data_IF_379865838629
#
_entry.id   IF_379865838629
#
_cell.length_a   1.000
_cell.length_b   1.000
_cell.length_c   1.000
_cell.angle_alpha   90.00
_cell.angle_beta   90.00
_cell.angle_gamma   90.00
#
_symmetry.space_group_name_H-M   'P 1'
#
loop_
_entity.id
_entity.type
_entity.pdbx_description
1 polymer ?
#
# COMPACT_ATOMS: atom_id res chain seq x y z
N UNK A 1 54.75 -58.36 -5.62
CA UNK A 1 55.85 -58.12 -6.88
C UNK A 1 55.73 -56.08 -5.30
N UNK A 2 57.12 -55.82 -6.48
CA UNK A 2 57.58 -54.76 -5.86
C UNK A 2 56.60 -53.25 -5.94
N UNK A 3 56.87 -52.11 -5.31
CA UNK A 3 57.95 -51.49 -5.06
C UNK A 3 57.41 -50.47 -4.60
N UNK A 4 58.44 -50.32 -3.44
CA UNK A 4 58.72 -48.58 -2.68
C UNK A 4 58.29 -47.42 -2.96
N UNK A 5 58.27 -46.37 -1.65
CA UNK A 5 58.94 -44.63 -1.60
C UNK A 5 57.39 -44.00 -1.75
N UNK A 6 57.62 -43.23 -0.52
CA UNK A 6 58.62 -42.29 -0.50
C UNK A 6 57.45 -41.29 0.43
N UNK A 7 58.17 -40.72 1.85
CA UNK A 7 58.11 -39.68 2.63
C UNK A 7 56.97 -38.65 2.32
N UNK A 8 56.51 -37.60 3.07
CA UNK A 8 56.41 -36.21 3.64
C UNK A 8 55.07 -35.69 2.90
N UNK A 9 53.97 -35.33 3.79
CA UNK A 9 53.53 -33.64 3.95
C UNK A 9 52.66 -34.06 5.06
N UNK A 10 53.71 -32.92 6.21
CA UNK A 10 53.20 -32.41 7.27
C UNK A 10 51.97 -32.49 7.87
N UNK A 11 51.64 -32.86 8.91
CA UNK A 11 50.52 -32.46 9.91
C UNK A 11 49.91 -31.11 10.65
N UNK A 12 48.81 -30.94 10.54
CA UNK A 12 48.43 -29.78 11.39
C UNK A 12 48.19 -28.67 11.07
N UNK A 13 46.67 -27.91 10.55
CA UNK A 13 46.12 -27.51 11.48
C UNK A 13 44.61 -27.16 10.92
N UNK A 14 43.80 -27.99 12.25
CA UNK A 14 42.23 -27.92 12.38
C UNK A 14 42.25 -26.21 12.23
N UNK A 15 41.39 -25.29 11.41
CA UNK A 15 40.82 -24.33 11.67
C UNK A 15 39.53 -24.71 11.09
N UNK A 16 38.80 -24.85 12.21
CA UNK A 16 37.25 -24.59 12.33
C UNK A 16 36.89 -22.89 11.52
N UNK A 17 36.48 -23.30 10.27
CA UNK A 17 35.63 -22.40 9.66
C UNK A 17 34.25 -22.50 9.70
N UNK A 18 33.82 -21.60 10.65
CA UNK A 18 32.14 -21.45 11.15
C UNK A 18 31.25 -21.47 9.52
N UNK A 19 30.23 -22.27 9.85
CA UNK A 19 29.02 -22.73 9.15
C UNK A 19 28.66 -21.05 8.42
N UNK A 20 28.63 -20.38 7.19
CA UNK A 20 27.63 -19.56 7.33
C UNK A 20 26.75 -20.19 6.36
N UNK A 21 25.12 -20.06 7.06
CA UNK A 21 23.96 -21.07 6.16
C UNK A 21 23.74 -19.40 5.12
N UNK A 22 23.93 -19.63 4.16
CA UNK A 22 23.40 -19.19 3.04
C UNK A 22 22.18 -19.78 2.44
N UNK A 23 21.09 -19.13 3.76
CA UNK A 23 19.57 -19.30 3.46
C UNK A 23 19.47 -18.42 2.71
N UNK A 24 19.56 -18.67 1.27
CA UNK A 24 18.16 -17.70 0.66
C UNK A 24 16.67 -18.13 0.77
N UNK A 25 16.35 -16.86 1.20
CA UNK A 25 15.15 -17.17 0.97
C UNK A 25 14.34 -15.70 1.20
N UNK A 26 13.38 -14.95 0.14
CA UNK A 26 12.25 -13.97 0.48
C UNK A 26 12.54 -12.33 0.25
N UNK A 27 12.87 -11.95 -0.75
CA UNK A 27 11.49 -11.36 -1.15
C UNK A 27 11.24 -9.79 -1.10
N UNK A 28 10.95 -9.09 -1.81
CA UNK A 28 10.56 -7.39 -1.57
C UNK A 28 10.73 -6.28 -1.15
N UNK A 29 11.97 -5.77 -1.96
CA UNK A 29 12.11 -4.65 -1.93
C UNK A 29 11.17 -3.56 -2.10
N UNK A 30 10.49 -3.48 -0.43
CA UNK A 30 9.73 -2.98 -0.25
C UNK A 30 10.51 -1.32 0.51
N UNK A 31 10.13 -0.42 -0.76
CA UNK A 31 11.18 0.99 -0.34
C UNK A 31 10.96 1.54 1.08
N UNK A 32 11.63 1.64 1.51
CA UNK A 32 11.47 2.59 2.66
C UNK A 32 10.91 3.82 2.49
N UNK A 33 9.86 4.26 2.99
CA UNK A 33 8.96 5.69 3.22
C UNK A 33 9.46 6.55 3.96
N UNK A 34 10.79 7.51 2.73
CA UNK A 34 11.25 8.26 3.43
C UNK A 34 9.90 9.14 4.61
N UNK A 35 10.70 9.59 5.40
CA UNK A 35 10.69 10.48 6.34
C UNK A 35 9.78 11.52 5.84
N UNK A 36 8.42 11.79 6.26
CA UNK A 36 8.06 13.36 6.53
C UNK A 36 7.53 13.52 8.16
N UNK A 37 7.58 14.16 8.65
CA UNK A 37 7.62 14.08 10.26
C UNK A 37 5.90 15.33 9.67
N UNK A 38 5.18 14.82 10.42
CA UNK A 38 4.02 15.64 10.88
C UNK A 38 3.00 14.61 11.92
N UNK A 39 3.74 14.01 12.79
CA UNK A 39 2.09 12.86 13.62
C UNK A 39 1.08 14.33 14.23
N UNK A 40 0.73 15.31 13.93
CA UNK A 40 -0.41 15.71 14.28
C UNK A 40 -1.27 15.93 13.15
N UNK A 41 -1.02 14.81 11.70
CA UNK A 41 -1.91 14.98 10.59
C UNK A 41 -1.98 13.75 10.36
N UNK A 42 -2.95 12.58 9.84
CA UNK A 42 -2.99 11.46 10.00
C UNK A 42 -1.67 10.95 8.48
N UNK A 43 -1.45 9.72 8.64
CA UNK A 43 -0.49 9.69 6.88
C UNK A 43 -1.32 8.85 5.86
N UNK A 44 -0.88 9.50 4.49
CA UNK A 44 -1.63 8.33 3.91
C UNK A 44 -0.73 7.64 2.97
N UNK A 45 -0.55 6.50 3.15
CA UNK A 45 0.25 5.35 2.53
C UNK A 45 -0.06 4.58 1.50
N UNK A 46 0.23 4.74 0.34
CA UNK A 46 -0.09 3.99 -0.57
C UNK A 46 -0.02 2.30 -0.77
N UNK A 47 -1.18 1.89 -0.79
CA UNK A 47 -1.23 0.37 -0.81
C UNK A 47 -0.34 -0.24 -1.59
N UNK A 48 0.31 -0.96 -0.89
CA UNK A 48 1.49 -1.95 -1.33
C UNK A 48 1.27 -3.92 -0.64
N UNK A 49 2.22 -4.24 -1.53
CA UNK A 49 1.85 -6.07 -1.71
C UNK A 49 1.53 -6.53 -0.26
N UNK A 50 2.03 -6.23 1.32
CA UNK A 50 1.94 -6.23 2.48
C UNK A 50 0.76 -5.96 3.06
N UNK A 51 -0.34 -5.01 2.07
CA UNK A 51 -1.10 -4.47 2.91
C UNK A 51 -2.36 -5.21 1.69
N UNK A 52 -2.38 -5.59 0.60
CA UNK A 52 -2.53 -5.74 -0.49
C UNK A 52 -4.17 -6.74 -0.17
N UNK A 53 -3.88 -7.65 0.95
CA UNK A 53 -5.12 -8.43 1.35
C UNK A 53 -6.33 -8.18 2.00
N UNK A 54 -5.63 -6.55 3.13
CA UNK A 54 -6.48 -5.76 3.94
C UNK A 54 -7.42 -5.10 2.96
N UNK A 55 -6.47 -4.12 2.26
CA UNK A 55 -7.19 -3.03 1.02
C UNK A 55 -7.84 -4.21 0.29
N UNK A 56 -8.19 -5.23 -0.52
CA UNK A 56 -9.04 -6.04 -1.13
C UNK A 56 -10.59 -6.04 -0.40
N UNK A 57 -10.28 -6.50 0.60
CA UNK A 57 -11.27 -6.36 1.42
C UNK A 57 -12.26 -5.24 2.02
N UNK A 58 -11.51 -3.86 1.76
CA UNK A 58 -11.99 -2.92 2.15
C UNK A 58 -12.40 -2.58 1.10
N UNK A 59 -11.82 -2.61 0.11
CA UNK A 59 -11.94 -1.99 -1.11
C UNK A 59 -13.39 -3.34 -1.97
N UNK A 60 -13.83 -4.18 -1.78
CA UNK A 60 -14.98 -4.94 -2.09
C UNK A 60 -16.55 -4.30 -1.10
N UNK A 61 -16.04 -3.69 0.33
CA UNK A 61 -16.76 -2.54 1.33
C UNK A 61 -16.97 -1.16 1.25
N UNK A 62 -16.13 -0.89 -0.04
CA UNK A 62 -15.93 0.71 -0.18
C UNK A 62 -17.28 0.90 -1.16
N UNK A 63 -18.07 2.40 0.17
CA UNK A 63 -19.25 2.60 -0.06
C UNK A 63 -19.60 3.50 -1.59
N UNK A 64 -18.09 3.78 -2.17
CA UNK A 64 -18.36 5.33 -2.96
C UNK A 64 -18.11 4.25 -4.76
N UNK A 65 -18.57 4.86 -5.40
CA UNK A 65 -17.89 4.55 -7.14
C UNK A 65 -17.28 5.47 -7.69
N UNK A 66 -17.33 6.53 -6.77
CA UNK A 66 -16.82 8.28 -7.30
C UNK A 66 -15.60 8.45 -6.47
N UNK A 67 -14.68 9.21 -6.77
CA UNK A 67 -13.32 10.01 -6.02
C UNK A 67 -13.52 11.10 -4.54
N UNK A 68 -13.26 10.50 -3.82
CA UNK A 68 -13.24 11.26 -2.12
C UNK A 68 -13.24 12.47 -2.43
N UNK A 69 -12.55 13.03 -3.35
CA UNK A 69 -12.15 14.30 -3.40
C UNK A 69 -12.64 15.43 -4.00
N UNK A 70 -12.60 14.98 -5.52
CA UNK A 70 -13.07 15.47 -6.59
C UNK A 70 -14.88 15.18 -6.88
N UNK A 71 -15.30 14.00 -6.64
CA UNK A 71 -16.60 13.18 -6.77
C UNK A 71 -16.70 12.31 -8.04
N UNK A 72 -15.79 12.52 -8.97
CA UNK A 72 -15.32 11.91 -10.07
C UNK A 72 -15.21 10.40 -10.60
N UNK A 73 -15.72 9.87 -11.11
CA UNK A 73 -16.18 8.55 -11.56
C UNK A 73 -14.64 7.55 -11.51
N UNK A 74 -14.80 6.89 -10.25
CA UNK A 74 -13.54 5.65 -10.21
C UNK A 74 -13.08 4.88 -11.37
N UNK A 75 -12.14 4.79 -12.13
CA UNK A 75 -11.47 3.96 -12.90
C UNK A 75 -11.79 4.90 -14.19
N UNK A 76 -12.39 6.01 -14.11
CA UNK A 76 -12.43 6.90 -15.80
C UNK A 76 -11.23 7.32 -15.94
N UNK A 77 -10.14 7.53 -15.36
CA UNK A 77 -8.76 8.20 -15.44
C UNK A 77 -7.74 6.66 -15.59
N UNK A 78 -8.01 5.34 -15.62
CA UNK A 78 -7.71 4.44 -15.65
C UNK A 78 -7.63 3.83 -14.00
N UNK A 79 -6.59 3.15 -13.68
CA UNK A 79 -6.64 2.11 -12.73
C UNK A 79 -6.25 3.44 -10.98
N UNK A 80 -7.90 3.43 -10.69
CA UNK A 80 -7.34 4.16 -9.56
C UNK A 80 -6.27 3.50 -8.78
N UNK A 81 -5.99 4.88 -7.64
CA UNK A 81 -4.36 4.54 -6.64
C UNK A 81 -5.39 4.17 -4.84
N UNK A 82 -5.11 3.46 -4.77
CA UNK A 82 -5.59 2.69 -3.47
C UNK A 82 -4.53 3.06 -2.31
N UNK A 83 -5.38 3.94 -1.01
CA UNK A 83 -4.11 4.53 0.06
C UNK A 83 -4.64 4.31 1.29
N UNK A 84 -4.01 3.69 2.48
CA UNK A 84 -4.40 3.68 3.54
C UNK A 84 -3.95 4.84 4.72
N UNK A 85 -5.00 5.25 5.00
CA UNK A 85 -5.53 6.55 6.01
C UNK A 85 -4.93 5.93 7.33
N UNK A 86 -3.72 6.38 7.93
CA UNK A 86 -3.87 6.08 9.37
C UNK A 86 -3.61 7.53 10.41
N UNK A 87 -4.41 7.34 11.14
CA UNK A 87 -4.16 8.25 12.35
C UNK A 87 -4.16 8.33 13.50
N UNK A 88 -3.28 8.59 14.39
CA UNK A 88 -3.59 8.05 15.82
C UNK A 88 -4.59 7.67 16.64
N UNK A 89 -4.86 6.79 17.34
CA UNK A 89 -6.33 6.42 18.30
C UNK A 89 -7.37 6.18 17.16
N UNK A 90 -7.34 6.17 15.72
CA UNK A 90 -8.30 5.86 14.88
C UNK A 90 -8.09 4.58 13.92
N UNK A 91 -8.45 3.66 13.66
CA UNK A 91 -8.52 2.63 12.52
C UNK A 91 -8.38 3.10 11.73
N UNK A 92 -7.45 2.10 10.58
CA UNK A 92 -6.55 2.37 9.37
C UNK A 92 -8.17 2.37 8.56
N UNK A 93 -8.55 3.92 7.05
CA UNK A 93 -9.35 3.65 6.68
C UNK A 93 -8.82 3.76 5.21
N UNK A 94 -9.11 2.82 4.73
CA UNK A 94 -9.34 2.55 2.90
C UNK A 94 -9.80 4.24 2.00
N UNK A 95 -8.78 4.61 1.53
CA UNK A 95 -9.05 5.52 0.32
C UNK A 95 -8.77 5.24 -0.89
N UNK A 96 -9.60 5.52 -1.66
CA UNK A 96 -9.65 5.27 -3.28
C UNK A 96 -10.06 6.98 -3.94
N UNK A 97 -9.14 6.82 -5.08
CA UNK A 97 -8.86 8.11 -5.67
C UNK A 97 -9.46 7.68 -7.17
N UNK A 98 -9.96 8.81 -8.02
CA UNK A 98 -9.78 8.62 -9.46
C UNK A 98 -8.07 8.82 -9.54
N UNK A 99 -7.15 9.30 -9.80
CA UNK A 99 -6.02 9.79 -9.89
C UNK A 99 -5.02 9.52 -8.81
N UNK A 100 -3.66 10.27 -8.98
CA UNK A 100 -2.23 10.04 -7.95
C UNK A 100 -1.81 11.44 -7.42
N UNK A 101 -2.93 12.23 -7.94
CA UNK A 101 -2.51 14.15 -7.37
C UNK A 101 -3.70 14.17 -6.52
N UNK A 102 -5.06 13.39 -5.87
CA UNK A 102 -6.05 13.78 -5.11
C UNK A 102 -5.42 13.33 -3.56
N UNK A 103 -4.19 13.17 -3.60
CA UNK A 103 -3.64 12.82 -2.20
C UNK A 103 -3.42 13.88 -1.59
N UNK A 104 -2.63 15.04 -1.80
CA UNK A 104 -2.65 16.02 -1.58
C UNK A 104 -3.93 17.02 -1.35
N UNK A 105 -5.13 16.92 -2.18
CA UNK A 105 -6.42 17.79 -2.10
C UNK A 105 -6.77 17.06 -0.44
N UNK A 106 -6.74 15.40 -0.57
CA UNK A 106 -7.06 14.99 0.57
C UNK A 106 -6.60 15.51 1.94
N UNK A 107 -5.06 15.32 1.72
CA UNK A 107 -4.60 15.76 3.53
C UNK A 107 -4.90 17.28 3.58
N UNK A 108 -5.46 18.10 2.47
CA UNK A 108 -5.94 19.36 2.79
C UNK A 108 -6.97 19.56 3.98
N UNK A 109 -8.26 18.42 4.38
CA UNK A 109 -9.16 18.69 5.22
C UNK A 109 -9.45 16.57 4.99
N UNK A 110 -9.31 16.04 5.49
CA UNK A 110 -8.77 14.42 5.73
C UNK A 110 -10.43 14.47 6.44
N UNK A 111 -10.82 14.68 7.28
CA UNK A 111 -11.63 14.67 8.35
C UNK A 111 -13.03 15.09 7.14
N UNK A 112 -13.18 15.73 6.31
CA UNK A 112 -14.36 16.16 5.71
C UNK A 112 -14.55 15.01 4.44
N UNK A 113 -13.23 14.51 4.10
CA UNK A 113 -13.33 13.24 3.08
C UNK A 113 -13.43 12.22 3.46
N UNK A 114 -13.47 11.65 5.00
CA UNK A 114 -13.53 10.90 5.44
C UNK A 114 -14.99 10.43 5.85
N UNK A 115 -15.96 11.46 6.11
CA UNK A 115 -16.94 11.99 6.20
C UNK A 115 -18.19 11.78 5.33
N UNK A 116 -17.62 11.87 4.09
CA UNK A 116 -18.40 11.22 2.74
C UNK A 116 -18.15 10.04 2.80
N UNK A 117 -17.32 9.12 2.71
CA UNK A 117 -17.01 7.65 2.96
C UNK A 117 -17.79 7.40 4.00
N UNK A 118 -18.13 7.83 5.58
CA UNK A 118 -18.45 6.88 6.21
C UNK A 118 -20.45 7.54 5.79
N UNK A 119 -20.68 8.46 5.84
CA UNK A 119 -22.34 9.26 5.31
C UNK A 119 -22.62 7.98 3.99
N UNK A 120 -21.40 7.67 3.07
CA UNK A 120 -21.86 6.92 2.00
C UNK A 120 -22.35 5.17 2.69
N UNK A 121 -21.57 4.81 3.47
CA UNK A 121 -21.79 3.59 4.36
C UNK A 121 -23.01 3.48 5.05
N UNK A 122 -23.25 4.47 5.33
CA UNK A 122 -24.80 4.98 6.24
C UNK A 122 -25.65 5.14 5.13
N UNK A 123 -25.55 5.78 3.88
CA UNK A 123 -26.45 6.19 3.03
C UNK A 123 -27.19 4.82 2.02
N UNK A 124 -25.79 4.22 2.17
CA UNK A 124 -26.05 2.94 0.96
C UNK A 124 -26.81 2.03 1.57
N UNK A 125 -27.38 2.03 2.99
CA UNK A 125 -29.11 1.38 3.18
C UNK A 125 -30.57 2.66 2.78
N UNK A 126 -29.93 3.56 1.43
CA UNK A 126 -31.02 4.46 0.86
C UNK A 126 -30.17 5.42 0.29
N UNK A 127 -29.46 4.63 -1.35
CA UNK A 127 -29.47 5.23 -2.44
C UNK A 127 -28.18 6.10 -2.87
N UNK A 128 -27.00 5.86 -3.29
CA UNK A 128 -26.82 6.96 -4.08
C UNK A 128 -26.11 6.22 -5.33
N UNK A 129 -26.85 6.52 -6.33
CA UNK A 129 -26.77 6.18 -7.82
C UNK A 129 -27.97 7.75 -8.35
N UNK A 130 -27.50 8.52 -8.23
CA UNK A 130 -27.80 10.25 -8.77
C UNK A 130 -26.86 11.35 -8.56
N UNK A 131 -26.07 11.37 -9.33
CA UNK A 131 -25.55 12.41 -9.82
C UNK A 131 -25.85 12.15 -11.50
N UNK A 132 -26.87 12.32 -12.17
CA UNK A 132 -27.16 12.21 -13.49
C UNK A 132 -27.02 13.93 -13.61
N UNK A 133 -26.44 14.19 -14.59
CA UNK A 133 -26.65 15.45 -15.08
C UNK A 133 -25.78 16.82 -15.71
N UNK A 134 -24.91 16.32 -16.84
CA UNK A 134 -24.64 17.81 -17.39
C UNK A 134 -23.19 18.38 -17.38
N UNK A 135 -22.14 17.90 -17.55
CA UNK A 135 -21.57 18.61 -18.68
C UNK A 135 -21.64 19.15 -19.94
N UNK A 136 -22.36 19.69 -20.10
CA UNK A 136 -23.16 20.61 -21.47
C UNK A 136 -21.67 21.19 -22.52
N UNK A 137 -21.44 20.65 -23.49
CA UNK A 137 -20.31 21.09 -23.99
C UNK A 137 -20.70 22.82 -24.59
N UNK A 138 -19.23 23.36 -24.70
CA UNK A 138 -19.28 24.78 -24.73
C UNK A 138 -17.75 24.53 -25.81
N UNK A 139 -18.42 24.57 -27.13
CA UNK A 139 -18.01 25.16 -28.11
C UNK A 139 -16.31 25.05 -28.72
#
# INVERSE_FOLDING_TARGET
MHLKSSLSTLAVTIGLMIAAPASAQHGQHAAPAKDQPNAKSGQLIKVGEKDAAWAAKERASYPLDVCVTSDEKLGSMGKSPEYIYRLDGKPDRLVVFCCGGCDEDFLKDPAKHLAKIDAAKAGKAGGSGAAKDAHKGHN
#
